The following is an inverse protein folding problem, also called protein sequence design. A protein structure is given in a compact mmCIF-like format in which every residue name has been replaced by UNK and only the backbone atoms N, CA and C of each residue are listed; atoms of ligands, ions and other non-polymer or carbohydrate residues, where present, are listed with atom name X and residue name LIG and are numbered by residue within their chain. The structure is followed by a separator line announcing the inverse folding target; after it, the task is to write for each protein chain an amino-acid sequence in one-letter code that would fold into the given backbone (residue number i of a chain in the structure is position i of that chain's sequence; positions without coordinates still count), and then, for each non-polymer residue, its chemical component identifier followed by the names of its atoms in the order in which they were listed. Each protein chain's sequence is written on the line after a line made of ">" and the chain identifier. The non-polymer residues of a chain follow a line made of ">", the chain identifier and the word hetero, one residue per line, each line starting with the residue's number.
data_IF_316576088703
#
_entry.id   IF_316576088703
#
_cell.length_a   1.000
_cell.length_b   1.000
_cell.length_c   1.000
_cell.angle_alpha   90.00
_cell.angle_beta   90.00
_cell.angle_gamma   90.00
#
_symmetry.space_group_name_H-M   'P 1'
#
loop_
_entity.id
_entity.type
_entity.pdbx_description
1 polymer ?
#
# COMPACT_ATOMS: atom_id res chain seq x y z
N UNK A 1 -78.23 -4.26 1.90
CA UNK A 1 -78.54 -4.95 3.43
C UNK A 1 -76.84 -5.02 4.28
N UNK A 2 -76.79 -4.35 5.24
CA UNK A 2 -75.40 -4.73 6.12
C UNK A 2 -74.94 -6.17 6.26
N UNK A 3 -73.83 -6.42 6.22
CA UNK A 3 -72.46 -6.16 7.20
C UNK A 3 -71.15 -5.91 6.52
N UNK A 4 -70.33 -4.75 7.36
CA UNK A 4 -68.89 -4.26 7.62
C UNK A 4 -68.27 -5.21 8.28
N UNK A 5 -66.35 -5.26 8.87
CA UNK A 5 -65.49 -3.76 7.64
C UNK A 5 -64.46 -4.47 7.94
N UNK A 6 -63.25 -4.39 7.48
CA UNK A 6 -62.09 -4.26 7.60
C UNK A 6 -61.40 -4.26 8.66
N UNK A 7 -59.58 -5.32 7.66
CA UNK A 7 -58.61 -4.83 7.47
C UNK A 7 -57.16 -4.72 8.52
N UNK A 8 -56.07 -5.58 8.47
CA UNK A 8 -54.56 -5.13 8.44
C UNK A 8 -53.74 -5.89 8.61
N UNK A 9 -52.66 -6.16 7.76
CA UNK A 9 -51.27 -6.69 7.31
C UNK A 9 -50.29 -6.09 8.99
N UNK A 10 -49.29 -7.72 8.90
CA UNK A 10 -47.84 -6.70 9.19
C UNK A 10 -47.08 -8.21 9.58
N UNK A 11 -46.06 -8.15 9.37
CA UNK A 11 -44.30 -9.03 9.27
C UNK A 11 -44.50 -8.97 10.77
N UNK A 12 -43.07 -10.36 10.88
CA UNK A 12 -42.21 -9.81 12.04
C UNK A 12 -41.06 -11.58 11.55
N UNK A 13 -39.63 -11.33 11.67
CA UNK A 13 -39.11 -12.23 12.15
C UNK A 13 -37.78 -11.49 13.25
N UNK A 14 -37.99 -12.18 14.26
CA UNK A 14 -36.94 -11.99 15.20
C UNK A 14 -37.16 -12.96 17.01
N UNK A 15 -35.75 -13.35 17.45
CA UNK A 15 -35.78 -13.14 18.82
C UNK A 15 -35.35 -14.62 19.58
N UNK A 16 -34.00 -15.13 19.23
CA UNK A 16 -34.13 -15.06 20.60
C UNK A 16 -34.55 -15.55 21.91
N UNK A 17 -33.80 -16.64 22.49
CA UNK A 17 -34.19 -17.17 24.12
C UNK A 17 -33.02 -17.11 24.92
N UNK A 18 -33.34 -16.45 26.28
CA UNK A 18 -32.27 -16.23 27.28
C UNK A 18 -33.05 -16.71 28.33
N UNK A 19 -32.31 -17.52 29.33
CA UNK A 19 -32.61 -17.05 31.16
C UNK A 19 -33.25 -18.71 31.39
N UNK A 20 -33.97 -18.98 32.71
CA UNK A 20 -32.36 -18.75 33.70
C UNK A 20 -32.82 -19.87 34.53
N UNK A 21 -31.69 -20.31 35.98
CA UNK A 21 -31.81 -20.33 37.39
C UNK A 21 -31.71 -22.09 37.66
N UNK A 22 -31.13 -21.86 38.90
CA UNK A 22 -30.38 -21.40 40.04
C UNK A 22 -31.00 -21.78 41.44
N UNK A 23 -30.25 -22.88 41.80
CA UNK A 23 -31.04 -23.17 43.70
C UNK A 23 -29.13 -23.77 43.98
N UNK A 24 -28.93 -23.06 45.03
CA UNK A 24 -28.09 -23.10 46.56
C UNK A 24 -28.61 -23.80 47.40
N UNK A 25 -27.99 -25.03 47.63
CA UNK A 25 -28.22 -25.27 49.83
C UNK A 25 -26.59 -26.24 50.21
N UNK A 26 -26.35 -26.18 51.67
CA UNK A 26 -25.38 -26.02 52.16
C UNK A 26 -25.42 -26.85 52.98
N UNK A 27 -25.15 -27.71 53.91
CA UNK A 27 -25.30 -28.61 55.38
C UNK A 27 -24.59 -29.78 55.35
N UNK A 28 -23.55 -29.51 56.20
CA UNK A 28 -23.21 -30.96 56.49
C UNK A 28 -23.48 -32.10 56.98
N UNK A 29 -22.62 -33.37 57.56
CA UNK A 29 -22.18 -34.01 58.53
C UNK A 29 -21.30 -35.12 58.00
N UNK A 30 -20.72 -35.43 59.26
CA UNK A 30 -19.27 -36.40 59.55
C UNK A 30 -19.35 -37.58 59.29
N UNK A 31 -18.62 -38.39 58.40
CA UNK A 31 -18.44 -40.20 59.19
C UNK A 31 -16.85 -40.05 58.45
N UNK A 32 -16.44 -41.20 59.13
CA UNK A 32 -14.65 -41.41 59.20
C UNK A 32 -14.28 -42.52 57.97
N UNK A 33 -12.76 -41.97 57.13
CA UNK A 33 -12.03 -42.98 57.26
C UNK A 33 -11.59 -44.65 56.70
N UNK A 34 -11.07 -44.90 56.19
CA UNK A 34 -10.85 -45.56 54.47
C UNK A 34 -10.09 -47.33 54.92
N UNK A 35 -10.03 -47.41 53.78
CA UNK A 35 -9.24 -48.77 53.52
C UNK A 35 -9.72 -49.95 52.91
N UNK A 36 -9.14 -50.41 51.80
CA UNK A 36 -8.73 -52.06 51.34
C UNK A 36 -10.05 -52.59 50.62
N UNK A 37 -9.50 -53.57 49.78
CA UNK A 37 -9.60 -54.87 48.76
C UNK A 37 -10.42 -55.13 47.83
N UNK A 38 -10.03 -54.93 46.84
CA UNK A 38 -10.11 -55.64 45.67
C UNK A 38 -11.67 -56.45 44.93
N UNK A 39 -12.02 -55.94 43.75
CA UNK A 39 -12.26 -57.26 43.19
C UNK A 39 -12.06 -57.21 41.85
N UNK A 40 -10.81 -57.87 41.04
CA UNK A 40 -11.14 -57.80 39.31
C UNK A 40 -12.23 -58.17 39.12
N UNK A 41 -12.71 -58.25 38.00
CA UNK A 41 -13.33 -58.62 36.76
C UNK A 41 -12.95 -57.99 35.49
N UNK A 42 -12.67 -58.95 34.67
CA UNK A 42 -12.21 -58.13 33.06
C UNK A 42 -13.96 -57.85 32.30
N UNK A 43 -13.26 -56.63 31.37
CA UNK A 43 -13.71 -56.62 30.34
C UNK A 43 -13.09 -55.24 29.51
N UNK A 44 -12.23 -55.80 29.45
CA UNK A 44 -10.92 -55.01 28.07
C UNK A 44 -11.79 -55.02 26.70
N UNK A 45 -12.96 -54.29 26.68
CA UNK A 45 -13.84 -53.28 25.27
C UNK A 45 -12.78 -52.26 25.29
N UNK A 46 -11.18 -52.78 24.34
CA UNK A 46 -10.31 -51.75 23.81
C UNK A 46 -11.40 -51.22 22.71
N UNK A 47 -12.35 -50.38 22.49
CA UNK A 47 -12.98 -50.03 21.28
C UNK A 47 -11.95 -48.73 21.20
N UNK A 48 -11.13 -48.92 20.43
CA UNK A 48 -10.36 -47.80 19.77
C UNK A 48 -11.63 -46.77 19.08
N UNK A 49 -12.21 -46.00 19.47
CA UNK A 49 -13.05 -44.86 19.28
C UNK A 49 -12.13 -44.26 17.96
N UNK A 50 -12.56 -44.75 17.22
CA UNK A 50 -12.12 -44.15 15.33
C UNK A 50 -11.68 -42.56 15.75
N UNK A 51 -11.13 -42.13 16.01
CA UNK A 51 -10.60 -40.47 16.19
C UNK A 51 -10.95 -40.28 14.30
N UNK A 52 -12.14 -39.54 14.37
CA UNK A 52 -12.62 -39.19 13.39
C UNK A 52 -11.25 -38.19 13.12
N UNK A 53 -10.49 -37.86 12.07
CA UNK A 53 -9.94 -37.48 11.29
C UNK A 53 -11.04 -36.21 10.72
N UNK A 54 -10.60 -34.79 11.44
CA UNK A 54 -11.31 -33.81 10.44
C UNK A 54 -10.68 -33.84 9.38
N UNK A 55 -11.52 -33.91 8.42
CA UNK A 55 -11.28 -33.53 6.70
C UNK A 55 -10.98 -32.58 6.87
N UNK A 56 -9.92 -32.32 6.19
CA UNK A 56 -9.57 -30.58 5.80
C UNK A 56 -10.24 -29.74 4.81
N UNK A 57 -10.92 -28.99 6.30
CA UNK A 57 -12.00 -28.08 6.01
C UNK A 57 -12.05 -26.95 5.17
N UNK A 58 -11.49 -27.63 3.72
CA UNK A 58 -11.08 -26.15 2.52
C UNK A 58 -12.65 -25.51 2.58
N UNK A 59 -11.99 -24.02 2.92
CA UNK A 59 -13.38 -23.17 2.78
C UNK A 59 -13.96 -23.58 1.24
N UNK A 60 -15.45 -23.41 2.05
CA UNK A 60 -16.43 -23.39 0.61
C UNK A 60 -16.20 -22.07 -0.34
N UNK A 61 -16.13 -22.70 -1.52
CA UNK A 61 -16.01 -21.41 -2.34
C UNK A 61 -17.12 -20.09 -2.18
N UNK A 62 -16.52 -19.31 -2.54
CA UNK A 62 -17.86 -18.13 -2.35
C UNK A 62 -17.59 -17.18 -3.76
N UNK A 63 -18.95 -17.09 -4.49
CA UNK A 63 -19.02 -16.59 -6.09
C UNK A 63 -19.11 -15.33 -5.68
N UNK A 64 -18.85 -14.99 -6.40
CA UNK A 64 -19.10 -13.36 -7.03
C UNK A 64 -20.60 -12.71 -7.18
N UNK A 65 -21.58 -11.51 -6.11
CA UNK A 65 -22.49 -11.40 -6.12
C UNK A 65 -22.82 -9.62 -6.77
N UNK A 66 -23.20 -9.15 -7.59
CA UNK A 66 -23.60 -7.68 -7.87
C UNK A 66 -24.91 -7.28 -7.44
N UNK A 67 -25.34 -6.45 -7.15
CA UNK A 67 -26.72 -5.53 -6.83
C UNK A 67 -27.68 -5.80 -8.06
N UNK A 68 -28.86 -5.53 -7.81
CA UNK A 68 -29.68 -5.56 -8.96
C UNK A 68 -29.63 -4.19 -9.64
N UNK A 69 -29.48 -3.65 -10.99
CA UNK A 69 -29.40 -2.61 -11.65
C UNK A 69 -29.95 -1.60 -11.17
N UNK A 70 -29.08 -0.07 -11.10
CA UNK A 70 -29.67 1.01 -10.48
C UNK A 70 -30.75 1.59 -12.01
N UNK A 71 -31.53 2.27 -11.31
CA UNK A 71 -32.48 3.11 -12.22
C UNK A 71 -31.92 4.15 -13.28
N UNK A 72 -32.55 4.05 -14.64
CA UNK A 72 -30.77 4.66 -15.16
C UNK A 72 -31.15 6.33 -15.24
N UNK A 73 -29.94 6.51 -15.42
CA UNK A 73 -29.75 8.33 -14.85
C UNK A 73 -30.67 8.90 -16.23
N UNK A 74 -30.86 10.33 -16.01
CA UNK A 74 -31.13 11.14 -16.91
C UNK A 74 -30.25 11.48 -17.87
N UNK A 75 -31.17 11.98 -19.66
CA UNK A 75 -30.10 11.85 -20.52
C UNK A 75 -28.92 13.17 -20.17
N UNK A 76 -27.86 12.35 -20.49
CA UNK A 76 -26.83 13.53 -20.41
C UNK A 76 -26.88 14.98 -21.37
N UNK A 77 -27.21 16.27 -21.21
CA UNK A 77 -26.69 16.65 -22.59
C UNK A 77 -25.83 17.27 -23.50
N UNK A 78 -24.72 16.88 -22.90
CA UNK A 78 -23.18 17.07 -23.36
C UNK A 78 -23.01 15.81 -24.32
N UNK A 79 -23.14 14.41 -23.34
CA UNK A 79 -22.75 13.21 -23.60
C UNK A 79 -23.79 12.25 -24.77
N UNK A 80 -24.90 13.03 -24.88
CA UNK A 80 -26.43 12.51 -25.70
C UNK A 80 -26.54 11.12 -25.22
N UNK A 81 -25.93 10.63 -23.71
CA UNK A 81 -25.83 9.24 -23.15
C UNK A 81 -26.29 8.95 -21.57
N UNK A 82 -27.52 8.38 -21.12
CA UNK A 82 -27.58 7.76 -19.90
C UNK A 82 -26.77 6.56 -19.44
N UNK A 83 -27.37 6.69 -18.49
CA UNK A 83 -26.05 5.77 -17.40
C UNK A 83 -26.72 4.40 -16.43
N UNK A 84 -26.66 3.49 -15.96
CA UNK A 84 -26.70 2.95 -15.06
C UNK A 84 -25.52 2.02 -14.30
N UNK A 85 -25.87 1.47 -13.20
CA UNK A 85 -24.64 0.59 -12.53
C UNK A 85 -25.51 -0.03 -12.00
N UNK A 86 -24.16 -1.21 -11.11
CA UNK A 86 -24.37 -2.19 -10.31
C UNK A 86 -23.37 -2.24 -9.24
N UNK A 87 -23.10 -2.52 -7.87
CA UNK A 87 -22.41 -2.42 -7.26
C UNK A 87 -21.79 -3.81 -6.35
N UNK A 88 -21.03 -4.41 -6.21
CA UNK A 88 -20.34 -5.60 -5.71
C UNK A 88 -20.90 -5.20 -4.36
N UNK A 89 -21.94 -6.73 -4.35
CA UNK A 89 -22.11 -7.16 -3.10
C UNK A 89 -21.51 -8.10 -2.18
N UNK A 90 -21.08 -8.78 -3.07
CA UNK A 90 -20.10 -9.67 -2.18
C UNK A 90 -18.98 -10.55 -3.07
N UNK A 91 -17.86 -9.77 -2.72
CA UNK A 91 -16.65 -10.04 -3.54
C UNK A 91 -16.62 -12.37 -3.71
N UNK A 92 -16.10 -12.62 -4.83
CA UNK A 92 -15.57 -14.41 -4.93
C UNK A 92 -14.25 -14.04 -4.34
N UNK A 93 -14.69 -15.42 -3.55
CA UNK A 93 -13.15 -15.75 -2.35
C UNK A 93 -13.19 -17.46 -2.59
N UNK A 94 -12.28 -18.33 -2.17
CA UNK A 94 -11.85 -19.39 -2.05
C UNK A 94 -12.03 -20.26 -3.78
N UNK A 95 -11.39 -19.68 -4.66
CA UNK A 95 -11.98 -20.06 -6.18
C UNK A 95 -13.39 -20.41 -6.26
N UNK A 96 -13.98 -19.34 -5.98
CA UNK A 96 -15.55 -18.89 -6.53
C UNK A 96 -15.34 -18.54 -7.67
N UNK A 97 -16.77 -18.30 -7.94
CA UNK A 97 -16.70 -17.72 -9.52
C UNK A 97 -16.95 -15.96 -9.29
N UNK A 98 -15.74 -15.66 -10.29
CA UNK A 98 -15.84 -14.26 -10.90
C UNK A 98 -17.20 -13.63 -11.09
N UNK A 99 -16.98 -12.37 -10.91
CA UNK A 99 -17.91 -11.57 -11.59
C UNK A 99 -17.42 -11.07 -13.05
N UNK A 100 -17.53 -11.75 -14.48
CA UNK A 100 -16.97 -10.74 -15.68
C UNK A 100 -17.21 -9.96 -16.36
N UNK A 101 -19.05 -9.87 -15.92
CA UNK A 101 -19.77 -8.97 -16.49
C UNK A 101 -19.55 -7.55 -16.01
N UNK A 102 -20.09 -6.76 -16.66
CA UNK A 102 -19.41 -5.08 -16.64
C UNK A 102 -20.26 -4.36 -15.55
N UNK A 103 -20.05 -4.06 -14.39
CA UNK A 103 -20.84 -3.58 -13.36
C UNK A 103 -21.01 -2.24 -13.92
N UNK A 104 -21.12 -1.84 -15.19
CA UNK A 104 -21.87 -0.69 -15.61
C UNK A 104 -22.63 -0.42 -17.08
N UNK A 105 -23.26 -0.18 -17.62
CA UNK A 105 -24.23 0.21 -18.70
C UNK A 105 -24.83 1.30 -19.27
N UNK A 106 -24.07 1.57 -20.20
CA UNK A 106 -24.42 3.25 -21.09
C UNK A 106 -25.04 3.01 -22.67
N UNK A 107 -26.63 3.94 -22.88
CA UNK A 107 -27.32 3.67 -23.83
C UNK A 107 -27.18 5.27 -24.27
N UNK A 108 -27.17 5.47 -25.57
CA UNK A 108 -27.91 6.65 -26.27
C UNK A 108 -28.94 6.60 -26.06
N UNK A 109 -29.27 8.59 -25.76
CA UNK A 109 -30.27 9.15 -25.94
C UNK A 109 -30.61 10.34 -26.69
N UNK A 110 -32.15 11.19 -26.43
CA UNK A 110 -32.08 12.31 -27.32
C UNK A 110 -32.46 13.42 -26.46
N UNK A 111 -31.84 14.27 -26.36
CA UNK A 111 -31.85 15.70 -25.35
C UNK A 111 -31.96 17.11 -25.94
N UNK A 112 -32.66 17.52 -25.44
CA UNK A 112 -32.78 19.29 -26.15
C UNK A 112 -32.09 20.25 -25.54
N UNK A 113 -31.40 19.89 -24.81
CA UNK A 113 -30.88 20.77 -23.16
C UNK A 113 -29.18 21.18 -24.07
N UNK A 114 -29.04 22.62 -24.02
CA UNK A 114 -28.02 22.73 -24.35
C UNK A 114 -26.88 22.39 -23.20
N UNK A 115 -25.51 22.19 -23.65
CA UNK A 115 -24.34 21.67 -23.16
C UNK A 115 -23.60 23.26 -23.45
N UNK A 116 -22.74 23.20 -22.32
CA UNK A 116 -21.88 24.58 -22.23
C UNK A 116 -20.51 24.57 -22.41
N UNK A 117 -19.87 24.84 -23.35
CA UNK A 117 -18.40 24.53 -23.70
C UNK A 117 -17.46 25.41 -22.61
N UNK A 118 -16.45 24.88 -21.75
CA UNK A 118 -15.31 25.95 -21.63
C UNK A 118 -14.62 26.73 -22.50
N UNK A 119 -14.61 27.86 -22.12
CA UNK A 119 -14.09 29.38 -22.95
C UNK A 119 -12.67 28.69 -23.02
N UNK A 120 -11.86 28.98 -23.90
CA UNK A 120 -10.12 28.88 -23.47
C UNK A 120 -9.99 30.64 -24.74
N UNK A 121 -9.41 31.77 -23.33
CA UNK A 121 -8.74 32.61 -23.94
C UNK A 121 -7.03 32.85 -24.87
N UNK A 122 -6.59 31.20 -24.66
CA UNK A 122 -5.64 30.84 -25.55
C UNK A 122 -5.60 30.34 -26.59
N UNK A 123 -4.46 29.63 -26.88
CA UNK A 123 -4.49 28.59 -28.04
C UNK A 123 -4.97 27.25 -27.33
N UNK A 124 -5.72 26.32 -28.05
CA UNK A 124 -6.23 25.37 -28.05
C UNK A 124 -5.70 24.26 -28.41
N UNK A 125 -5.04 23.21 -27.73
CA UNK A 125 -3.97 22.32 -28.10
C UNK A 125 -4.71 21.45 -29.13
N UNK A 126 -4.18 20.56 -30.20
CA UNK A 126 -5.10 19.96 -31.51
C UNK A 126 -5.57 18.88 -30.74
N UNK A 127 -4.99 17.85 -30.40
CA UNK A 127 -5.32 16.30 -29.55
C UNK A 127 -5.67 16.37 -28.08
N UNK A 128 -4.94 17.29 -27.64
CA UNK A 128 -5.18 17.20 -26.12
C UNK A 128 -6.35 18.31 -25.40
N UNK A 129 -6.78 18.80 -26.18
CA UNK A 129 -7.72 20.30 -26.07
C UNK A 129 -7.09 20.92 -24.76
N UNK A 130 -6.00 20.78 -24.77
CA UNK A 130 -5.74 21.70 -23.16
C UNK A 130 -5.86 23.03 -24.03
N UNK A 131 -5.81 24.13 -22.82
CA UNK A 131 -5.53 25.84 -23.01
C UNK A 131 -4.26 26.35 -22.58
N UNK A 132 -3.62 26.59 -23.98
CA UNK A 132 -1.93 26.95 -23.35
C UNK A 132 -2.16 28.64 -23.40
N UNK A 133 -1.72 29.50 -23.14
CA UNK A 133 -1.04 30.84 -23.22
C UNK A 133 -0.18 31.09 -24.31
N UNK A 134 -0.94 31.69 -25.33
CA UNK A 134 -0.14 32.37 -26.48
C UNK A 134 1.42 32.59 -26.59
N UNK A 135 1.64 32.73 -25.71
CA UNK A 135 3.55 33.44 -24.89
C UNK A 135 3.94 32.53 -25.14
N UNK A 136 3.51 30.74 -25.12
CA UNK A 136 3.95 29.79 -24.88
C UNK A 136 4.41 28.87 -26.55
N UNK A 137 3.66 29.59 -27.42
CA UNK A 137 3.82 29.50 -28.70
C UNK A 137 5.33 29.07 -29.11
N UNK A 138 5.86 28.13 -30.04
CA UNK A 138 6.91 28.75 -30.70
C UNK A 138 8.55 28.77 -29.67
N UNK A 139 8.05 28.24 -28.38
CA UNK A 139 9.49 28.59 -27.51
C UNK A 139 10.32 27.51 -27.32
N UNK A 140 10.10 26.09 -27.79
CA UNK A 140 10.75 24.79 -27.91
C UNK A 140 10.57 24.03 -27.04
N UNK A 141 9.55 24.05 -26.09
CA UNK A 141 9.17 23.81 -24.86
C UNK A 141 7.31 23.11 -25.69
N UNK A 142 7.14 21.17 -25.43
CA UNK A 142 6.00 20.80 -25.67
C UNK A 142 4.89 21.38 -24.70
N UNK A 143 4.38 22.69 -24.89
CA UNK A 143 3.61 22.68 -23.61
C UNK A 143 1.77 22.49 -23.61
N UNK A 144 1.72 21.15 -24.81
CA UNK A 144 0.10 20.86 -25.37
C UNK A 144 0.46 19.27 -24.98
N UNK A 145 1.59 18.81 -24.61
CA UNK A 145 1.27 17.24 -25.00
C UNK A 145 1.53 16.51 -26.00
N UNK A 146 1.16 16.87 -27.01
CA UNK A 146 0.68 16.63 -28.31
C UNK A 146 1.88 17.42 -29.36
N UNK A 147 2.64 18.20 -28.91
CA UNK A 147 3.65 19.42 -29.99
C UNK A 147 2.85 20.42 -30.53
N UNK A 148 1.34 20.09 -30.20
CA UNK A 148 0.78 21.36 -31.44
C UNK A 148 1.20 23.00 -31.45
N UNK A 149 1.33 23.65 -30.76
CA UNK A 149 1.91 24.72 -29.78
C UNK A 149 3.45 24.85 -30.11
N UNK A 150 3.85 24.10 -30.86
CA UNK A 150 5.13 24.11 -31.62
C UNK A 150 5.13 24.09 -33.29
N UNK A 151 3.92 23.65 -33.70
CA UNK A 151 3.57 23.21 -35.13
C UNK A 151 3.65 24.81 -35.86
N UNK A 152 4.02 24.50 -37.11
CA UNK A 152 3.78 25.63 -37.91
C UNK A 152 4.77 27.27 -37.19
N UNK A 153 5.55 26.72 -37.04
CA UNK A 153 6.41 28.49 -36.01
C UNK A 153 7.39 28.64 -36.96
N UNK A 154 7.25 30.02 -37.36
CA UNK A 154 8.49 30.41 -38.08
C UNK A 154 10.11 30.61 -37.81
N UNK A 155 9.69 30.92 -36.73
CA UNK A 155 11.16 30.78 -35.60
C UNK A 155 10.87 30.58 -34.27
N UNK A 156 12.06 29.60 -33.92
CA UNK A 156 11.47 28.67 -32.30
C UNK A 156 12.68 29.40 -31.59
N UNK A 157 11.54 30.36 -30.58
CA UNK A 157 12.54 31.46 -29.88
C UNK A 157 12.77 30.62 -27.86
N UNK A 158 14.00 29.48 -28.40
CA UNK A 158 14.08 28.62 -27.07
C UNK A 158 14.37 29.64 -26.08
N UNK A 159 13.59 30.04 -25.05
CA UNK A 159 13.93 30.31 -23.53
C UNK A 159 15.01 29.73 -22.96
N UNK A 160 15.14 28.35 -22.99
CA UNK A 160 16.16 27.27 -22.38
C UNK A 160 17.13 27.12 -23.16
N UNK A 161 18.40 27.72 -23.06
CA UNK A 161 19.66 27.29 -24.37
C UNK A 161 20.77 26.26 -23.78
N UNK A 162 20.43 25.90 -22.89
CA UNK A 162 21.19 24.65 -22.20
C UNK A 162 20.00 23.68 -21.79
N UNK A 163 20.62 22.31 -22.15
CA UNK A 163 20.14 20.97 -21.59
C UNK A 163 19.97 21.24 -20.24
N UNK A 164 19.01 20.73 -19.65
CA UNK A 164 18.25 20.48 -18.20
C UNK A 164 18.00 19.66 -17.92
N UNK A 165 17.97 19.02 -16.73
CA UNK A 165 17.85 17.35 -16.30
C UNK A 165 16.23 17.26 -15.66
N UNK A 166 15.57 16.24 -15.69
CA UNK A 166 14.30 16.63 -14.93
C UNK A 166 14.37 15.59 -13.45
N UNK A 167 13.80 16.60 -12.29
CA UNK A 167 14.08 15.96 -10.96
C UNK A 167 13.77 14.46 -11.25
N UNK A 168 14.85 13.97 -10.17
CA UNK A 168 14.57 12.71 -9.88
C UNK A 168 13.47 11.94 -9.63
N UNK A 169 12.58 10.73 -9.95
CA UNK A 169 11.64 10.52 -9.61
C UNK A 169 10.26 11.36 -9.59
N UNK A 170 10.29 12.30 -10.71
CA UNK A 170 9.36 13.65 -10.75
C UNK A 170 7.83 12.59 -11.35
N UNK A 171 7.92 11.83 -12.14
CA UNK A 171 6.67 11.05 -13.09
C UNK A 171 6.14 10.25 -11.89
N UNK A 172 6.39 9.95 -11.09
CA UNK A 172 6.08 9.23 -9.84
C UNK A 172 5.32 10.09 -8.92
N UNK A 173 5.86 10.97 -8.77
CA UNK A 173 5.28 12.21 -8.00
C UNK A 173 3.88 12.80 -8.60
N UNK A 174 3.65 12.59 -10.18
CA UNK A 174 2.86 13.33 -10.69
C UNK A 174 1.65 12.37 -10.59
N UNK A 175 2.00 11.06 -10.15
CA UNK A 175 0.72 9.92 -10.13
C UNK A 175 -0.28 9.97 -9.01
N UNK A 176 -1.55 10.08 -9.65
CA UNK A 176 -2.40 10.02 -8.11
C UNK A 176 -2.56 8.74 -7.65
N UNK A 177 -3.18 8.66 -6.72
CA UNK A 177 -2.83 7.49 -5.17
C UNK A 177 -4.29 6.55 -4.93
N UNK A 178 -4.40 5.42 -5.11
CA UNK A 178 -5.76 5.16 -4.43
C UNK A 178 -5.04 4.44 -3.11
N UNK A 179 -5.52 5.23 -1.93
CA UNK A 179 -5.47 4.95 -0.78
C UNK A 179 -5.75 3.59 -0.23
N UNK A 180 -6.83 2.99 -0.51
CA UNK A 180 -7.04 1.90 -0.54
C UNK A 180 -6.73 0.69 -0.56
N UNK A 181 -6.11 0.57 -1.84
CA UNK A 181 -5.07 -0.43 -2.53
C UNK A 181 -3.58 0.36 -1.90
N UNK A 182 -3.11 1.53 -1.83
CA UNK A 182 -1.98 2.45 -1.29
C UNK A 182 -0.98 2.09 -3.11
N UNK A 183 -2.01 2.48 -4.03
CA UNK A 183 -1.07 2.01 -5.25
C UNK A 183 -0.54 3.42 -6.12
N UNK A 184 0.51 3.43 -6.54
CA UNK A 184 -0.01 4.70 -7.93
C UNK A 184 -0.39 4.14 -9.10
N UNK A 185 -1.46 5.15 -9.54
CA UNK A 185 -2.29 4.44 -10.32
C UNK A 185 -1.99 5.96 -11.81
N UNK A 186 -2.72 6.02 -12.84
CA UNK A 186 -2.13 6.93 -13.88
C UNK A 186 -2.22 8.80 -13.42
N UNK A 187 -1.38 9.33 -14.18
CA UNK A 187 -0.84 10.66 -13.96
C UNK A 187 -2.19 11.41 -13.91
N UNK A 188 -2.04 12.14 -13.20
CA UNK A 188 -3.29 13.24 -12.42
C UNK A 188 -2.36 14.60 -12.83
N UNK A 189 -1.12 14.79 -12.45
CA UNK A 189 -0.94 16.07 -12.68
C UNK A 189 0.29 16.16 -13.89
N UNK A 190 0.96 17.28 -14.47
CA UNK A 190 1.78 17.34 -15.62
C UNK A 190 2.88 18.29 -15.14
N UNK A 191 3.94 17.26 -14.88
CA UNK A 191 5.14 18.03 -14.35
C UNK A 191 6.40 18.17 -15.51
N UNK A 192 5.93 17.72 -16.82
CA UNK A 192 6.60 18.04 -17.96
C UNK A 192 6.07 19.29 -18.49
N UNK A 193 5.11 20.36 -18.36
CA UNK A 193 4.73 21.33 -17.81
C UNK A 193 5.39 22.84 -17.15
N UNK A 194 6.05 23.46 -18.18
CA UNK A 194 7.18 24.34 -16.94
C UNK A 194 6.13 25.59 -17.48
N UNK A 195 5.13 25.92 -18.43
CA UNK A 195 4.31 27.54 -17.62
C UNK A 195 6.06 28.10 -18.62
N UNK A 196 6.58 28.33 -19.78
CA UNK A 196 7.94 28.89 -19.88
C UNK A 196 8.53 29.45 -18.95
N UNK A 197 8.85 28.49 -17.69
CA UNK A 197 9.68 28.64 -16.55
C UNK A 197 11.08 27.90 -17.52
N UNK A 198 12.35 29.11 -16.89
CA UNK A 198 13.65 28.10 -17.28
C UNK A 198 14.58 28.17 -16.20
N UNK A 199 14.28 29.30 -15.21
CA UNK A 199 15.16 28.73 -13.92
C UNK A 199 15.91 27.89 -14.12
N UNK A 200 17.54 27.39 -13.60
CA UNK A 200 17.96 26.21 -13.40
C UNK A 200 18.05 25.91 -12.12
N UNK A 201 17.88 25.13 -11.23
CA UNK A 201 18.00 24.45 -10.02
C UNK A 201 19.20 23.99 -10.02
N UNK A 202 20.29 24.17 -8.83
CA UNK A 202 21.44 23.49 -8.76
C UNK A 202 21.32 22.33 -7.83
N UNK A 203 21.07 21.26 -7.94
CA UNK A 203 21.25 19.74 -6.88
C UNK A 203 22.48 19.22 -7.27
N UNK A 204 23.68 19.40 -5.77
CA UNK A 204 24.71 18.66 -6.20
C UNK A 204 25.78 19.59 -7.62
N UNK A 205 25.86 18.86 -8.56
CA UNK A 205 26.80 19.75 -9.90
C UNK A 205 25.65 19.42 -10.65
N UNK A 206 24.58 19.13 -11.03
CA UNK A 206 23.82 19.02 -11.77
C UNK A 206 22.77 20.31 -12.14
N UNK A 207 22.54 20.49 -13.15
CA UNK A 207 21.45 21.30 -13.54
C UNK A 207 20.04 20.95 -13.81
N UNK A 208 19.42 21.32 -12.67
CA UNK A 208 17.93 20.48 -12.95
C UNK A 208 16.66 21.69 -13.47
N UNK A 209 15.58 21.51 -13.98
CA UNK A 209 14.49 22.40 -14.34
C UNK A 209 13.72 22.06 -13.61
N UNK A 210 12.75 22.76 -13.05
CA UNK A 210 11.76 22.94 -11.65
C UNK A 210 10.63 23.33 -12.51
N UNK A 211 9.74 22.13 -13.03
CA UNK A 211 8.08 22.00 -13.41
C UNK A 211 8.01 23.10 -12.60
N UNK A 212 6.24 23.59 -13.64
CA UNK A 212 5.63 24.37 -13.29
C UNK A 212 4.57 24.12 -11.74
N UNK A 213 4.12 22.61 -11.46
CA UNK A 213 3.78 22.21 -10.71
C UNK A 213 4.11 22.39 -9.28
N UNK A 214 5.79 22.39 -9.39
CA UNK A 214 6.81 21.86 -8.06
C UNK A 214 6.84 23.31 -7.37
N UNK A 215 6.68 23.26 -6.50
CA UNK A 215 7.13 24.34 -5.30
C UNK A 215 8.37 24.19 -5.17
N UNK A 216 8.75 23.26 -4.53
CA UNK A 216 10.05 22.78 -4.14
C UNK A 216 10.65 21.55 -3.83
N UNK A 217 11.97 21.49 -4.29
CA UNK A 217 12.50 19.92 -4.09
C UNK A 217 13.89 20.34 -3.61
N UNK A 218 13.70 19.76 -2.21
CA UNK A 218 15.21 20.08 -1.78
C UNK A 218 15.68 18.88 -1.30
N UNK A 219 17.06 19.15 -2.05
CA UNK A 219 18.01 17.54 -0.97
C UNK A 219 18.54 17.96 0.07
N UNK A 220 18.27 16.49 0.68
CA UNK A 220 18.92 16.12 1.94
C UNK A 220 20.49 15.56 1.78
N UNK A 221 21.21 16.51 2.68
CA UNK A 221 23.05 15.61 2.66
C UNK A 221 22.95 15.14 3.46
N UNK A 222 22.36 14.68 4.48
CA UNK A 222 22.79 13.94 5.80
C UNK A 222 21.97 12.86 5.90
N UNK A 223 22.17 11.30 5.04
CA UNK A 223 22.09 9.98 5.09
C UNK A 223 22.15 9.68 6.05
N UNK A 224 21.84 9.87 7.61
CA UNK A 224 21.79 8.90 8.60
C UNK A 224 20.99 7.52 8.31
N UNK A 225 22.04 6.52 8.47
CA UNK A 225 21.62 4.87 7.84
C UNK A 225 20.95 4.69 9.76
N UNK A 226 19.98 4.74 10.06
CA UNK A 226 19.57 3.96 11.00
C UNK A 226 18.51 2.84 10.84
N UNK A 227 19.06 1.71 11.60
CA UNK A 227 18.74 0.57 11.40
C UNK A 227 17.94 0.60 12.67
N UNK A 228 16.46 0.26 12.81
CA UNK A 228 15.69 0.00 13.77
C UNK A 228 15.30 -1.55 13.94
N UNK A 229 15.43 -2.44 14.37
CA UNK A 229 14.91 -3.95 14.75
C UNK A 229 14.54 -4.12 16.29
N UNK A 230 13.27 -4.87 15.27
CA UNK A 230 12.31 -5.70 15.86
C UNK A 230 12.06 -6.83 16.51
N UNK A 231 12.05 -7.41 17.48
CA UNK A 231 11.56 -8.92 17.45
C UNK A 231 9.90 -9.02 17.23
N UNK A 232 9.37 -10.38 16.66
CA UNK A 232 8.08 -10.51 16.80
C UNK A 232 7.99 -12.33 16.94
N UNK A 233 7.16 -12.27 18.27
CA UNK A 233 7.14 -13.70 18.98
C UNK A 233 6.83 -14.35 17.65
N UNK A 234 5.63 -14.13 16.91
CA UNK A 234 5.09 -14.82 15.51
C UNK A 234 4.55 -14.23 13.86
N UNK A 235 4.30 -15.15 13.27
CA UNK A 235 3.59 -14.53 12.30
C UNK A 235 2.70 -13.34 12.68
N UNK A 236 1.77 -13.78 13.44
CA UNK A 236 0.41 -12.86 13.56
C UNK A 236 0.48 -11.46 14.21
N UNK A 237 2.13 -11.73 15.22
CA UNK A 237 2.26 -10.42 15.91
C UNK A 237 2.88 -9.52 14.85
N UNK A 238 4.16 -9.91 14.17
CA UNK A 238 4.44 -9.74 13.00
C UNK A 238 3.32 -8.46 11.88
N UNK A 239 2.17 -9.33 11.80
CA UNK A 239 1.49 -9.10 10.61
C UNK A 239 0.30 -7.51 11.52
N UNK A 240 0.19 -7.83 12.63
CA UNK A 240 -0.53 -7.29 13.34
C UNK A 240 0.05 -5.59 13.84
N UNK A 241 1.38 -5.98 14.23
CA UNK A 241 1.92 -4.97 14.19
C UNK A 241 2.56 -3.80 13.25
N UNK A 242 2.68 -3.89 12.31
CA UNK A 242 2.83 -3.73 10.99
C UNK A 242 1.75 -3.24 10.28
N UNK A 243 0.23 -3.71 10.08
CA UNK A 243 -0.94 -3.49 10.08
C UNK A 243 -1.39 -2.11 11.08
N UNK A 244 -1.10 -2.25 12.59
CA UNK A 244 -1.78 -1.14 13.17
C UNK A 244 -0.87 -0.24 12.87
N UNK A 245 0.65 -0.43 12.98
CA UNK A 245 1.62 0.93 12.43
C UNK A 245 1.17 1.60 11.24
N UNK A 246 0.65 0.66 10.27
CA UNK A 246 0.11 1.49 9.00
C UNK A 246 -1.38 2.00 9.37
N UNK A 247 -2.18 1.40 9.91
CA UNK A 247 -3.66 1.64 10.24
C UNK A 247 -3.71 3.03 11.15
N UNK A 248 -2.96 3.12 11.89
CA UNK A 248 -2.88 4.33 12.94
C UNK A 248 -2.94 5.49 12.37
N UNK A 249 -1.79 5.44 11.30
CA UNK A 249 -1.39 6.58 10.35
C UNK A 249 -2.80 7.24 9.18
N UNK A 250 -2.95 6.11 9.15
CA UNK A 250 -4.67 6.31 8.05
C UNK A 250 -6.23 6.20 8.91
N UNK A 251 -6.16 6.53 9.63
CA UNK A 251 -7.42 6.83 10.42
C UNK A 251 -8.57 7.61 10.00
N UNK A 252 -9.09 6.83 9.10
CA UNK A 252 -10.61 7.45 8.55
C UNK A 252 -12.03 7.32 9.61
N UNK A 253 -11.88 8.63 10.32
CA UNK A 253 -12.95 8.56 10.87
C UNK A 253 -14.24 9.02 10.60
N UNK A 254 -15.15 7.54 9.78
CA UNK A 254 -16.47 8.07 9.14
C UNK A 254 -17.36 8.54 10.68
N UNK A 255 -17.76 10.13 9.76
CA UNK A 255 -17.97 11.12 10.85
C UNK A 255 -17.74 12.62 10.67
N UNK A 256 -18.66 13.43 9.94
CA UNK A 256 -18.41 15.03 9.44
C UNK A 256 -17.37 15.38 10.13
N UNK A 257 -16.38 16.21 9.41
CA UNK A 257 -15.29 17.15 9.21
C UNK A 257 -14.04 16.87 10.27
N UNK A 258 -13.21 16.38 9.61
CA UNK A 258 -11.62 16.37 9.71
C UNK A 258 -11.16 16.83 8.49
N UNK A 259 -10.48 17.50 8.11
CA UNK A 259 -9.48 18.15 7.29
C UNK A 259 -8.41 17.78 7.93
N UNK A 260 -7.68 16.20 8.03
CA UNK A 260 -6.69 15.95 8.94
C UNK A 260 -5.62 15.77 7.41
N UNK A 261 -4.60 16.30 7.84
CA UNK A 261 -3.19 16.00 7.18
C UNK A 261 -2.54 14.66 7.62
N UNK A 262 -2.62 13.72 6.79
CA UNK A 262 -2.16 12.50 7.38
C UNK A 262 -0.77 12.31 6.89
N UNK A 263 0.10 11.45 7.09
CA UNK A 263 1.54 11.25 6.80
C UNK A 263 1.24 9.84 6.98
N UNK A 264 1.30 9.46 5.44
CA UNK A 264 0.95 7.51 4.60
C UNK A 264 2.74 7.45 4.75
N UNK A 265 3.04 6.34 5.63
CA UNK A 265 4.07 5.36 4.83
C UNK A 265 3.85 4.45 3.78
N UNK A 266 4.19 5.24 2.42
CA UNK A 266 4.09 4.19 1.20
C UNK A 266 4.42 3.28 0.95
N UNK A 267 3.05 2.26 0.75
CA UNK A 267 3.32 0.53 0.39
C UNK A 267 2.83 0.33 -0.71
N UNK A 268 4.22 0.43 -1.65
CA UNK A 268 3.84 0.48 -2.91
C UNK A 268 3.41 -1.42 -2.91
N UNK A 269 2.59 -1.71 -3.89
CA UNK A 269 1.77 -3.13 -4.26
C UNK A 269 2.68 -3.33 -5.56
N UNK A 270 4.38 -3.58 -5.38
CA UNK A 270 4.63 -4.34 -6.05
C UNK A 270 4.73 -5.41 -6.00
N UNK A 271 5.02 -6.93 -6.80
CA UNK A 271 5.11 -7.87 -7.42
C UNK A 271 6.67 -8.45 -6.33
N UNK A 272 7.62 -7.45 -5.63
CA UNK A 272 8.42 -7.79 -4.52
C UNK A 272 7.91 -8.08 -3.29
N UNK A 273 6.97 -7.01 -3.35
CA UNK A 273 6.32 -6.65 -1.90
C UNK A 273 5.16 -7.86 -1.87
N UNK A 274 4.42 -8.16 -2.84
CA UNK A 274 3.73 -9.06 -2.51
C UNK A 274 4.52 -10.64 -2.18
N UNK A 275 5.56 -10.85 -3.09
CA UNK A 275 6.67 -11.73 -3.10
C UNK A 275 7.15 -11.79 -1.59
N UNK A 276 7.35 -10.69 -0.80
CA UNK A 276 8.20 -10.89 0.32
C UNK A 276 6.90 -10.99 1.11
N UNK A 277 5.48 -10.84 1.39
CA UNK A 277 4.23 -10.96 1.97
C UNK A 277 4.36 -12.33 1.93
N UNK A 278 4.21 -13.26 0.92
CA UNK A 278 3.95 -14.12 0.74
C UNK A 278 4.89 -15.77 0.53
N UNK A 279 6.22 -14.77 1.05
CA UNK A 279 7.40 -15.46 1.48
C UNK A 279 7.21 -15.98 3.18
N UNK A 280 6.94 -14.88 3.73
CA UNK A 280 6.56 -14.20 5.27
C UNK A 280 5.32 -15.75 5.61
N UNK A 281 4.44 -15.39 5.04
CA UNK A 281 3.00 -16.27 5.29
C UNK A 281 3.16 -17.44 5.22
N UNK A 282 4.29 -18.20 4.52
CA UNK A 282 4.35 -19.41 4.60
C UNK A 282 5.43 -20.40 6.35
N UNK A 283 5.31 -19.12 7.32
CA UNK A 283 5.22 -19.20 8.56
C UNK A 283 4.38 -19.16 9.08
N UNK A 284 2.90 -18.62 8.74
CA UNK A 284 1.97 -18.67 9.77
C UNK A 284 1.92 -19.68 10.61
N UNK A 285 1.83 -21.17 10.26
CA UNK A 285 1.68 -22.37 10.92
C UNK A 285 2.79 -23.04 11.42
N UNK A 286 3.92 -21.82 11.86
CA UNK A 286 5.45 -22.49 12.14
C UNK A 286 5.84 -21.80 13.48
N UNK A 287 6.02 -22.46 14.72
CA UNK A 287 6.76 -22.30 15.33
C UNK A 287 7.94 -21.61 15.39
N UNK A 288 7.92 -19.91 14.49
CA UNK A 288 8.80 -19.40 13.92
C UNK A 288 8.89 -17.72 15.11
N UNK A 289 10.09 -17.04 15.02
CA UNK A 289 10.36 -16.01 15.80
C UNK A 289 10.97 -15.26 14.75
N UNK A 290 10.44 -14.21 14.93
CA UNK A 290 10.92 -13.15 13.49
C UNK A 290 11.78 -12.01 14.27
N UNK A 291 12.96 -12.06 13.16
CA UNK A 291 13.30 -10.38 13.66
C UNK A 291 13.71 -9.94 12.53
N UNK A 292 13.41 -8.68 12.74
CA UNK A 292 12.82 -7.67 11.29
C UNK A 292 13.65 -6.57 11.78
N UNK A 293 14.48 -6.31 10.54
CA UNK A 293 15.65 -5.06 10.62
C UNK A 293 14.98 -3.89 9.42
N UNK A 294 14.69 -2.50 9.75
CA UNK A 294 14.35 -1.75 8.36
C UNK A 294 15.54 -0.56 9.06
N UNK A 295 15.63 -0.04 8.10
CA UNK A 295 16.69 1.34 7.80
C UNK A 295 16.07 2.20 6.35
N UNK A 296 15.96 3.38 6.91
CA UNK A 296 15.32 4.36 5.97
C UNK A 296 15.90 5.18 5.94
N UNK A 297 15.90 5.73 4.51
CA UNK A 297 17.43 6.40 3.74
C UNK A 297 16.54 8.16 3.48
N UNK A 298 15.98 9.14 3.91
CA UNK A 298 15.86 10.03 3.37
C UNK A 298 16.60 10.89 2.34
N UNK A 299 16.01 11.22 0.97
CA UNK A 299 17.19 11.98 0.10
C UNK A 299 16.81 13.08 -0.43
N UNK A 300 15.53 13.12 -0.54
CA UNK A 300 14.87 14.60 -1.57
C UNK A 300 13.51 14.88 -0.35
N UNK A 301 13.01 16.14 -0.10
CA UNK A 301 11.50 16.21 0.08
C UNK A 301 11.37 17.06 -0.73
N UNK A 302 10.00 16.72 -1.41
CA UNK A 302 8.83 17.42 -2.27
C UNK A 302 7.86 17.91 -1.73
N UNK A 303 7.30 19.07 -2.68
CA UNK A 303 6.45 19.83 -2.23
C UNK A 303 5.64 20.31 -3.54
N UNK A 304 4.23 19.73 -3.61
CA UNK A 304 3.56 20.53 -5.04
C UNK A 304 2.91 22.18 -4.06
N UNK A 305 2.97 22.77 -4.98
CA UNK A 305 2.07 23.83 -4.90
C UNK A 305 0.95 23.77 -4.51
N UNK A 306 -0.10 25.06 -3.86
CA UNK A 306 -1.01 25.08 -3.50
C UNK A 306 -2.05 25.17 -4.40
N UNK A 307 -1.76 26.03 -5.22
CA UNK A 307 -2.82 26.39 -6.68
C UNK A 307 -1.99 26.70 -8.20
N UNK A 308 -3.14 26.82 -9.06
CA UNK A 308 -3.01 26.80 -10.40
C UNK A 308 -2.24 25.95 -10.82
N UNK A 309 -2.72 24.17 -10.48
CA UNK A 309 -1.74 23.09 -10.33
C UNK A 309 -2.22 22.86 -12.30
N UNK A 310 -0.89 22.30 -13.34
CA UNK A 310 -1.66 22.14 -14.27
C UNK A 310 -2.20 20.20 -14.19
N UNK A 311 -3.03 20.14 -14.72
CA UNK A 311 -3.51 18.84 -14.85
C UNK A 311 -2.73 17.96 -16.09
N UNK A 312 -2.40 16.55 -15.83
CA UNK A 312 -2.14 16.04 -16.81
C UNK A 312 -3.58 15.37 -18.31
N UNK A 313 -2.64 15.59 -19.14
CA UNK A 313 -3.88 15.92 -20.31
C UNK A 313 -4.90 14.51 -20.26
N UNK A 314 -4.18 13.58 -20.23
CA UNK A 314 -5.46 12.29 -19.90
C UNK A 314 -6.38 12.45 -18.81
N UNK A 315 -5.85 12.74 -17.80
CA UNK A 315 -7.20 13.07 -16.84
C UNK A 315 -7.56 14.41 -17.27
N UNK A 316 -7.62 15.28 -17.99
CA UNK A 316 -8.07 16.00 -18.24
C UNK A 316 -8.93 16.08 -19.09
N UNK A 317 -9.06 15.62 -20.02
CA UNK A 317 -9.49 14.44 -21.16
C UNK A 317 -10.83 13.34 -20.34
N UNK A 318 -10.48 12.67 -19.65
CA UNK A 318 -11.39 11.69 -18.74
C UNK A 318 -12.12 12.79 -17.99
N UNK A 319 -11.56 13.32 -17.14
CA UNK A 319 -12.61 14.40 -16.10
C UNK A 319 -13.45 15.52 -16.95
N UNK A 320 -13.36 15.72 -18.71
CA UNK A 320 -14.21 16.34 -19.59
C UNK A 320 -15.23 15.34 -20.25
N UNK A 321 -14.86 14.21 -20.35
CA UNK A 321 -15.63 13.19 -20.36
C UNK A 321 -16.39 13.02 -19.33
N UNK A 322 -16.47 12.91 -18.05
CA UNK A 322 -17.91 12.50 -17.31
C UNK A 322 -18.97 13.54 -17.78
N UNK A 323 -20.23 12.59 -16.76
CA UNK A 323 -21.27 13.31 -17.44
C UNK A 323 -21.46 14.18 -16.26
N UNK A 324 -22.72 15.02 -16.38
CA UNK A 324 -22.72 16.06 -15.71
C UNK A 324 -23.87 15.82 -14.96
N UNK A 325 -24.74 14.40 -14.70
CA UNK A 325 -25.43 14.04 -14.23
C UNK A 325 -24.59 12.85 -13.30
N UNK A 326 -24.78 12.66 -11.70
CA UNK A 326 -24.00 12.12 -11.37
C UNK A 326 -24.22 9.99 -11.63
N UNK A 327 -23.21 9.80 -11.86
CA UNK A 327 -23.17 7.90 -12.47
C UNK A 327 -21.78 7.63 -11.93
N UNK A 328 -22.55 6.69 -10.87
CA UNK A 328 -21.46 6.03 -10.17
C UNK A 328 -20.14 5.11 -11.12
N UNK A 329 -21.02 4.76 -11.80
CA UNK A 329 -20.18 3.81 -12.50
C UNK A 329 -18.92 4.37 -13.14
N UNK A 330 -19.61 5.74 -13.96
CA UNK A 330 -18.46 6.92 -14.63
C UNK A 330 -17.15 6.92 -13.62
N UNK A 331 -17.41 7.74 -12.16
CA UNK A 331 -17.08 8.21 -11.21
C UNK A 331 -15.84 6.97 -10.92
N UNK A 332 -16.78 5.80 -10.62
CA UNK A 332 -15.50 4.87 -10.11
C UNK A 332 -14.57 4.29 -10.99
N UNK A 333 -15.08 4.32 -12.10
CA UNK A 333 -13.92 3.71 -13.42
C UNK A 333 -12.73 4.88 -13.31
N UNK A 334 -13.34 6.46 -12.93
CA UNK A 334 -11.95 7.61 -13.08
C UNK A 334 -11.21 7.37 -11.53
N UNK A 335 -11.92 7.15 -10.40
CA UNK A 335 -11.25 6.31 -9.12
C UNK A 335 -10.48 5.32 -9.36
N UNK A 336 -10.49 4.12 -10.03
CA UNK A 336 -9.90 3.01 -10.56
C UNK A 336 -8.90 3.46 -11.60
N UNK A 337 -8.66 4.54 -12.36
CA UNK A 337 -7.44 4.95 -13.13
C UNK A 337 -6.78 5.28 -12.72
N UNK A 338 -7.33 6.80 -12.31
CA UNK A 338 -6.25 7.57 -11.28
C UNK A 338 -6.46 7.75 -9.75
N UNK A 339 -6.71 6.86 -9.31
CA UNK A 339 -6.80 7.01 -7.54
C UNK A 339 -7.69 8.25 -6.83
N UNK A 340 -8.12 8.14 -5.63
CA UNK A 340 -8.49 8.97 -5.28
C UNK A 340 -7.94 9.79 -4.46
N UNK A 341 -6.65 10.27 -4.62
CA UNK A 341 -5.85 11.65 -4.16
C UNK A 341 -4.64 11.69 -5.09
N UNK A 342 -4.00 12.66 -4.54
CA UNK A 342 -2.85 12.96 -5.18
C UNK A 342 -2.12 13.68 -4.12
N UNK A 343 -0.88 13.90 -4.24
CA UNK A 343 0.66 13.89 -3.78
C UNK A 343 0.78 15.68 -3.89
N UNK A 344 0.76 15.95 -2.10
CA UNK A 344 1.26 17.17 -2.01
C UNK A 344 2.36 17.13 -1.37
N UNK A 345 3.21 16.79 -0.22
CA UNK A 345 4.28 16.63 0.19
C UNK A 345 4.49 15.21 0.35
N UNK A 346 5.98 14.89 -0.19
CA UNK A 346 6.22 13.63 -0.28
C UNK A 346 7.81 13.93 -0.01
N UNK A 347 8.27 12.65 0.97
CA UNK A 347 9.71 12.16 1.03
C UNK A 347 10.09 11.30 0.20
N UNK A 348 11.12 11.58 -0.71
CA UNK A 348 11.72 10.75 -1.54
C UNK A 348 13.45 10.25 -0.84
N UNK A 349 12.94 8.77 -0.92
CA UNK A 349 14.54 7.90 -0.26
C UNK A 349 14.48 6.87 -0.79
N UNK A 350 14.92 5.77 0.37
CA UNK A 350 15.23 4.42 0.23
C UNK A 350 14.97 3.34 1.41
N UNK A 351 14.68 2.35 1.24
CA UNK A 351 13.93 1.90 2.38
C UNK A 351 14.59 0.41 2.18
N UNK A 352 15.13 -0.33 3.10
CA UNK A 352 15.86 -1.47 3.37
C UNK A 352 15.34 -2.23 3.98
N UNK A 353 14.54 -3.64 4.08
CA UNK A 353 13.58 -3.78 4.78
C UNK A 353 14.49 -5.43 5.05
N UNK A 354 14.81 -6.34 6.20
CA UNK A 354 15.37 -7.43 6.42
C UNK A 354 14.68 -8.33 7.25
N UNK A 355 14.18 -9.66 7.18
CA UNK A 355 13.48 -10.24 7.94
C UNK A 355 13.82 -11.49 7.79
N UNK A 356 14.41 -12.06 9.63
CA UNK A 356 14.99 -13.49 9.84
C UNK A 356 14.09 -14.31 10.33
N UNK A 357 13.63 -15.22 9.84
CA UNK A 357 12.54 -15.92 10.30
C UNK A 357 13.40 -17.04 11.08
N UNK A 358 13.52 -17.91 12.28
CA UNK A 358 13.87 -18.23 13.03
C UNK A 358 13.40 -19.73 13.61
N UNK A 359 13.76 -20.95 13.72
CA UNK A 359 12.91 -21.99 14.68
C UNK A 359 13.17 -21.97 15.91
N UNK A 360 12.22 -21.57 16.65
CA UNK A 360 11.83 -21.38 18.15
C UNK A 360 12.28 -22.55 19.04
N UNK A 361 11.62 -23.73 18.24
CA UNK A 361 12.42 -25.24 19.27
C UNK A 361 13.59 -25.29 19.07
N UNK A 362 14.41 -25.11 17.91
CA UNK A 362 16.29 -25.14 17.81
C UNK A 362 16.59 -23.92 18.14
N UNK A 363 16.27 -22.71 18.69
CA UNK A 363 16.98 -21.51 19.19
C UNK A 363 16.92 -22.00 20.70
N UNK A 364 15.73 -22.66 21.32
CA UNK A 364 16.04 -22.91 22.49
C UNK A 364 17.20 -23.92 23.07
N UNK A 365 16.93 -25.11 22.16
CA UNK A 365 17.70 -26.02 22.08
C UNK A 365 19.34 -25.75 22.16
N UNK A 366 19.66 -24.75 21.01
CA UNK A 366 21.33 -24.03 20.52
C UNK A 366 21.60 -23.18 21.85
N UNK A 367 20.62 -23.16 23.08
CA UNK A 367 21.80 -21.82 23.85
C UNK A 367 21.50 -20.40 23.04
N UNK A 368 20.32 -20.14 21.84
CA UNK A 368 21.01 -18.73 21.33
C UNK A 368 19.49 -18.09 21.78
N UNK A 369 19.87 -17.04 22.18
CA UNK A 369 18.82 -15.98 22.86
C UNK A 369 18.68 -14.86 21.68
N UNK A 370 17.64 -13.97 21.85
CA UNK A 370 17.05 -13.08 20.83
C UNK A 370 18.53 -11.78 20.83
N UNK A 371 18.56 -11.93 21.89
CA UNK A 371 19.43 -10.52 22.62
C UNK A 371 20.89 -10.80 21.87
N UNK A 372 21.20 -12.36 22.13
CA UNK A 372 22.27 -12.59 20.95
C UNK A 372 22.19 -12.38 19.70
N UNK A 373 21.50 -12.76 19.16
CA UNK A 373 21.09 -12.55 17.42
C UNK A 373 21.19 -11.49 16.89
N UNK A 374 20.37 -10.72 17.71
CA UNK A 374 20.00 -9.02 17.58
C UNK A 374 21.06 -7.97 17.74
N UNK A 375 21.86 -8.35 18.55
CA UNK A 375 23.60 -7.50 18.77
C UNK A 375 24.23 -8.17 17.78
N UNK A 376 24.23 -9.50 17.21
CA UNK A 376 25.07 -9.97 16.50
C UNK A 376 24.78 -9.80 14.75
N UNK A 377 23.45 -9.96 14.52
CA UNK A 377 23.17 -8.71 13.21
C UNK A 377 22.98 -7.23 13.20
N UNK A 378 22.78 -6.81 14.33
CA UNK A 378 22.87 -5.03 14.61
C UNK A 378 25.03 -4.73 14.69
N UNK A 379 25.79 -6.13 14.95
CA UNK A 379 27.47 -5.59 14.59
C UNK A 379 27.29 -5.83 13.27
N UNK A 380 26.61 -6.32 12.63
CA UNK A 380 27.14 -6.16 10.80
C UNK A 380 26.72 -5.10 10.17
N UNK A 381 25.27 -4.88 10.90
CA UNK A 381 24.75 -3.57 10.16
C UNK A 381 25.52 -1.95 10.67
N UNK A 382 26.48 -1.80 11.67
CA UNK A 382 27.39 -0.82 11.62
C UNK A 382 27.70 -0.05 10.50
N UNK A 383 27.10 0.51 9.93
CA UNK A 383 27.57 1.47 9.07
C UNK A 383 26.86 2.93 10.13
N UNK A 384 28.55 3.28 10.90
CA UNK A 384 28.32 4.59 11.19
C UNK A 384 27.42 5.12 12.63
N UNK A 385 27.48 4.10 13.29
CA UNK A 385 26.89 3.97 14.81
C UNK A 385 25.78 4.52 15.41
N UNK A 386 25.12 4.69 14.64
CA UNK A 386 23.12 5.05 15.01
C UNK A 386 22.54 4.17 14.99
N UNK A 387 22.45 2.75 15.41
CA UNK A 387 21.25 1.78 15.60
C UNK A 387 20.59 2.32 17.25
N UNK A 388 19.41 2.79 17.40
CA UNK A 388 18.45 3.49 17.81
C UNK A 388 17.95 2.48 18.99
N UNK A 389 17.94 0.99 19.49
CA UNK A 389 17.45 0.35 20.03
C UNK A 389 17.65 -0.88 20.42
N UNK A 390 19.08 -0.80 20.23
CA UNK A 390 19.71 -2.26 21.18
C UNK A 390 20.25 -1.73 22.50
N UNK A 391 20.11 -1.88 23.35
CA UNK A 391 21.16 -1.76 24.88
C UNK A 391 22.28 -3.06 24.04
N UNK A 392 23.38 -2.10 23.74
CA UNK A 392 24.36 -3.29 23.35
C UNK A 392 25.18 -3.95 25.09
N UNK A 393 24.37 -4.75 25.30
CA UNK A 393 25.04 -5.65 26.21
C UNK A 393 25.95 -6.37 26.20
N UNK A 394 27.64 -5.46 26.48
CA UNK A 394 28.46 -5.95 26.17
C UNK A 394 28.88 -7.47 27.00
N UNK A 395 28.50 -8.52 26.35
CA UNK A 395 28.00 -10.16 26.42
C UNK A 395 28.40 -10.95 25.45
N UNK A 396 28.01 -10.20 24.02
CA UNK A 396 28.07 -11.43 23.80
C UNK A 396 29.84 -12.17 22.72
N UNK A 397 29.98 -13.06 23.15
CA UNK A 397 31.04 -13.72 22.52
C UNK A 397 31.72 -13.42 21.29
N UNK A 398 32.65 -13.41 20.29
CA UNK A 398 32.62 -13.04 18.96
C UNK A 398 32.58 -14.62 18.41
N UNK A 399 32.84 -15.94 19.07
CA UNK A 399 32.55 -16.80 18.59
C UNK A 399 31.25 -17.52 18.52
N UNK A 400 30.39 -17.05 19.34
CA UNK A 400 28.88 -17.30 19.34
C UNK A 400 27.97 -16.23 18.48
N UNK A 401 28.62 -15.25 17.84
CA UNK A 401 28.40 -14.29 16.75
C UNK A 401 28.65 -15.20 15.21
N UNK A 402 30.10 -15.22 15.26
CA UNK A 402 30.64 -16.38 13.82
C UNK A 402 29.42 -17.60 13.73
N UNK A 403 29.13 -18.38 14.97
CA UNK A 403 28.02 -19.01 14.95
C UNK A 403 26.72 -18.93 14.37
N UNK A 404 26.59 -18.31 14.58
CA UNK A 404 25.02 -17.43 14.38
C UNK A 404 25.21 -17.08 12.74
N UNK A 405 26.12 -15.98 12.65
CA UNK A 405 26.74 -16.03 11.09
C UNK A 405 26.04 -17.21 9.99
N UNK A 406 27.07 -18.24 10.54
CA UNK A 406 27.31 -19.51 9.86
C UNK A 406 26.04 -20.29 9.89
N UNK A 407 24.72 -19.71 10.46
CA UNK A 407 23.27 -20.85 10.40
C UNK A 407 22.92 -19.92 9.72
N UNK A 408 23.18 -18.36 9.33
CA UNK A 408 22.44 -17.85 8.00
C UNK A 408 23.04 -18.14 7.26
N UNK A 409 24.88 -18.35 6.88
CA UNK A 409 24.84 -19.09 5.29
C UNK A 409 24.44 -20.71 5.59
N UNK A 410 24.38 -21.41 6.11
CA UNK A 410 24.17 -22.66 5.98
C UNK A 410 22.56 -22.94 5.78
N UNK A 411 21.44 -21.73 6.50
CA UNK A 411 19.91 -21.89 6.18
C UNK A 411 19.28 -22.94 5.22
N UNK A 412 20.07 -23.17 4.28
CA UNK A 412 19.58 -24.11 3.00
C UNK A 412 19.92 -25.26 3.66
N UNK A 413 20.48 -25.84 4.54
CA UNK A 413 20.44 -27.17 4.93
C UNK A 413 19.13 -27.56 5.99
N UNK A 414 19.21 -29.01 6.27
CA UNK A 414 18.44 -29.23 6.90
C UNK A 414 18.94 -29.02 8.75
N UNK A 415 17.54 -28.75 8.96
CA UNK A 415 17.60 -28.54 10.70
C UNK A 415 18.37 -27.50 11.67
N UNK A 416 18.40 -26.14 10.21
CA UNK A 416 19.10 -25.06 11.01
C UNK A 416 18.03 -23.96 11.60
N UNK A 417 18.63 -23.44 12.53
CA UNK A 417 18.03 -22.53 13.56
C UNK A 417 17.10 -21.10 12.57
N UNK A 418 18.25 -20.78 11.52
CA UNK A 418 17.42 -19.90 10.60
C UNK A 418 16.69 -20.40 10.07
N UNK A 419 15.40 -20.61 9.06
CA UNK A 419 14.38 -21.21 8.58
C UNK A 419 14.28 -20.67 7.41
N UNK A 420 13.98 -19.25 7.04
CA UNK A 420 14.51 -18.05 5.67
C UNK A 420 14.79 -17.04 6.07
N UNK A 421 15.48 -16.37 5.11
CA UNK A 421 15.23 -14.72 4.85
C UNK A 421 14.72 -14.42 3.95
N UNK A 422 14.34 -13.14 4.44
CA UNK A 422 13.55 -12.57 3.21
C UNK A 422 13.68 -10.88 3.33
N UNK A 423 14.30 -10.37 2.07
CA UNK A 423 14.70 -8.95 1.89
C UNK A 423 13.55 -8.21 0.84
N UNK A 424 13.36 -6.84 1.44
CA UNK A 424 13.11 -6.16 0.52
C UNK A 424 13.63 -4.90 0.17
N UNK A 425 14.04 -4.41 -0.67
CA UNK A 425 14.55 -3.15 -0.84
C UNK A 425 13.81 -2.34 -1.65
N UNK A 426 13.61 -0.99 -1.73
CA UNK A 426 13.36 -0.05 -2.55
C UNK A 426 14.14 0.82 -2.39
N UNK A 427 13.74 1.47 -3.61
CA UNK A 427 15.23 2.80 -4.22
C UNK A 427 16.18 2.17 -4.92
N UNK A 428 17.10 2.81 -5.21
CA UNK A 428 18.18 2.12 -5.98
C UNK A 428 18.26 1.79 -7.53
N UNK A 429 19.04 1.38 -7.82
CA UNK A 429 19.41 0.89 -9.10
C UNK A 429 18.74 -0.73 -9.24
N UNK A 430 18.35 -1.53 -9.99
CA UNK A 430 18.04 -2.78 -9.97
C UNK A 430 19.36 -3.73 -9.79
N UNK A 431 20.75 -3.26 -9.83
CA UNK A 431 21.96 -4.22 -10.23
C UNK A 431 22.13 -3.98 -8.57
N UNK A 432 21.76 -3.08 -7.49
CA UNK A 432 22.08 -2.95 -6.13
C UNK A 432 20.79 -3.29 -5.43
N UNK A 433 19.43 -3.46 -5.91
CA UNK A 433 18.49 -3.63 -5.71
C UNK A 433 18.27 -5.69 -5.60
N UNK A 434 19.07 -5.97 -6.96
CA UNK A 434 19.25 -7.75 -6.49
C UNK A 434 20.26 -8.16 -5.56
N UNK A 435 21.27 -7.32 -5.93
CA UNK A 435 22.99 -7.73 -5.28
C UNK A 435 22.15 -7.59 -3.35
N UNK A 436 21.44 -6.68 -2.93
CA UNK A 436 21.01 -6.54 -1.63
C UNK A 436 19.68 -7.81 -1.40
N UNK A 437 18.98 -7.77 -2.66
CA UNK A 437 18.24 -9.20 -2.34
C UNK A 437 18.61 -10.32 -2.14
N UNK A 438 19.83 -10.71 -2.69
CA UNK A 438 19.98 -11.86 -2.76
C UNK A 438 21.81 -12.14 -2.04
N UNK A 439 22.00 -11.33 -1.49
CA UNK A 439 23.12 -11.63 -0.43
C UNK A 439 22.66 -11.63 0.99
N UNK A 440 23.33 -12.65 1.83
CA UNK A 440 22.79 -12.74 3.28
C UNK A 440 23.19 -12.06 4.19
N UNK A 441 23.81 -10.87 4.19
CA UNK A 441 23.85 -9.47 4.99
C UNK A 441 24.65 -8.88 4.00
N UNK A 442 24.18 -7.20 4.51
CA UNK A 442 24.56 -6.67 3.62
C UNK A 442 25.91 -6.06 4.42
N UNK A 443 27.17 -5.23 3.61
CA UNK A 443 27.95 -4.67 4.45
C UNK A 443 28.18 -3.41 4.21
N UNK A 444 29.02 -2.54 5.15
CA UNK A 444 28.83 -1.59 4.92
C UNK A 444 29.27 -0.97 3.79
N UNK A 445 30.22 -0.80 3.30
CA UNK A 445 30.34 -0.68 1.64
C UNK A 445 29.10 -0.65 0.78
N UNK A 446 28.46 -1.91 0.71
CA UNK A 446 26.91 -2.01 0.22
C UNK A 446 25.94 -0.89 0.13
N UNK A 447 25.73 -0.73 1.58
CA UNK A 447 24.64 0.11 1.89
C UNK A 447 25.20 1.44 1.26
N UNK A 448 26.11 1.38 1.52
CA UNK A 448 26.91 3.31 0.72
C UNK A 448 26.31 3.21 -0.90
N UNK A 449 26.64 2.22 -1.05
CA UNK A 449 27.15 2.10 -2.70
C UNK A 449 25.50 2.63 -3.22
N UNK A 450 24.67 1.69 -2.47
CA UNK A 450 22.99 1.78 -2.44
C UNK A 450 22.35 3.02 -2.33
N UNK A 451 23.05 3.66 -1.42
CA UNK A 451 22.31 5.22 -0.82
C UNK A 451 22.62 6.05 -1.82
N UNK A 452 24.07 6.01 -2.33
CA UNK A 452 24.00 6.14 -3.65
C UNK A 452 23.48 6.94 -4.61
N UNK A 453 23.12 5.12 -5.28
CA UNK A 453 22.30 4.91 -6.38
C UNK A 453 20.75 5.48 -5.75
N UNK A 454 20.36 5.11 -4.74
CA UNK A 454 19.09 6.03 -3.83
C UNK A 454 19.20 7.12 -4.28
N UNK A 455 20.03 8.20 -4.30
CA UNK A 455 20.08 9.72 -4.70
C UNK A 455 19.38 10.01 -6.39
N UNK A 456 19.88 8.89 -7.10
CA UNK A 456 20.01 9.39 -8.40
C UNK A 456 18.23 8.36 -8.70
N UNK A 457 18.02 7.28 -8.03
CA UNK A 457 16.73 6.87 -8.49
C UNK A 457 16.26 6.34 -6.45
N UNK A 458 15.42 7.16 -6.05
CA UNK A 458 14.47 7.55 -5.06
C UNK A 458 13.30 6.85 -5.25
N UNK A 459 13.13 6.02 -4.31
CA UNK A 459 11.31 5.78 -4.14
C UNK A 459 10.56 6.72 -3.28
N UNK A 460 9.47 6.79 -3.36
CA UNK A 460 8.36 7.52 -2.49
C UNK A 460 8.47 6.49 -0.66
N UNK A 461 9.04 6.93 0.12
CA UNK A 461 8.62 6.67 1.13
C UNK A 461 7.78 6.89 2.73
N UNK A 462 7.72 8.38 2.15
CA UNK A 462 6.38 8.46 3.01
C UNK A 462 5.73 10.27 1.92
N UNK A 463 4.50 9.74 1.77
CA UNK A 463 3.68 11.01 1.66
C UNK A 463 2.73 11.86 2.33
N UNK A 464 2.26 13.29 2.36
CA UNK A 464 1.01 13.69 2.72
C UNK A 464 0.33 13.66 1.24
N UNK A 465 -1.31 13.35 1.16
CA UNK A 465 -2.14 13.26 0.02
C UNK A 465 -3.25 14.06 0.42
N UNK A 466 -4.03 14.73 -0.32
CA UNK A 466 -4.83 15.68 -0.96
C UNK A 466 -6.10 15.01 -1.39
N UNK A 467 -7.35 14.75 -1.55
CA UNK A 467 -8.24 14.16 -2.01
C UNK A 467 -8.19 14.83 -3.43
N UNK A 468 -8.72 13.91 -4.21
CA UNK A 468 -9.20 14.07 -5.38
C UNK A 468 -10.81 14.41 -5.53
N UNK A 469 -11.14 15.91 -5.52
CA UNK A 469 -12.03 16.28 -5.66
C UNK A 469 -12.70 15.98 -6.99
N UNK A 470 -13.67 15.55 -7.56
CA UNK A 470 -13.61 15.74 -9.21
C UNK A 470 -15.30 15.77 -9.38
#
# INVERSE_FOLDING_TARGET
>A
MKTGFQAWRALAKSCLLCVALGCLHFSGSRGEKPDFFDTNAANQNLAKSRQVRNVDITPVPVDCELSSWSSWTVCDPCQKKRYRHAYLLRPSQFHGELCDYSDKEVEDCVTSRPCRKVQCEGFVCAQTGRCVNRRLLCNGDNDCGDQSDEANCRRIYKKCQHGMEQYWAIGNLASGINLFTNTLEGPVLDHRYYGGGCSPHYILNTKFRKPYNVEGYTPQTQGNYQFALTEYESYSDFESNVTEKETSKSSFKFGFKIISKFEFGFKEDSNKGRHYISRLKRFSHTKSKFLHARSVLEVAHYKLKSRNLMLHYEFLQRVKSLPLEYSYGEYRDLLRDFGTHFITEAVLGGIYEYTLIMNKDIMEQGDYTFDNISACVGKQFQIGGAISKVYLKLGVSEKKCNDILNEIKDRNKRNTMVEDLVVLVRGGTSEYITTLAYRELPTAELMREWGDAVQYNPAIIQIKELYLCV
#
